data_IF_778108637211
#
_entry.id   IF_778108637211
#
_cell.length_a   1.000
_cell.length_b   1.000
_cell.length_c   1.000
_cell.angle_alpha   90.00
_cell.angle_beta   90.00
_cell.angle_gamma   90.00
#
_symmetry.space_group_name_H-M   'P 1'
#
loop_
_entity.id
_entity.type
_entity.pdbx_description
1 polymer ?
#
# COMPACT_ATOMS: atom_id res chain seq x y z
N UNK A 1 -5.27 -0.42 -16.35
CA UNK A 1 -6.22 -1.04 -15.38
C UNK A 1 -6.14 -2.02 -14.55
N UNK A 2 -5.42 -1.62 -13.20
CA UNK A 2 -5.34 -2.61 -12.15
C UNK A 2 -7.36 -3.21 -11.29
N UNK A 3 -6.77 -4.07 -10.80
CA UNK A 3 -8.16 -4.60 -9.91
C UNK A 3 -7.57 -4.98 -8.48
N UNK A 4 -8.09 -4.17 -7.61
CA UNK A 4 -8.12 -3.91 -6.18
C UNK A 4 -9.14 -4.93 -5.12
N UNK A 5 -8.94 -5.33 -4.54
CA UNK A 5 -9.78 -6.03 -3.97
C UNK A 5 -9.94 -5.69 -2.83
N UNK A 6 -8.75 -5.58 -1.93
CA UNK A 6 -8.20 -5.33 -0.79
C UNK A 6 -7.15 -4.71 -0.46
N UNK A 7 -7.38 -3.58 0.31
CA UNK A 7 -6.19 -2.86 1.26
C UNK A 7 -6.34 -2.83 2.31
N UNK A 8 -5.47 -2.78 3.32
CA UNK A 8 -5.93 -2.14 4.97
C UNK A 8 -4.21 -2.16 5.71
N UNK A 9 -4.50 -1.07 6.35
CA UNK A 9 -3.53 -1.62 7.45
C UNK A 9 -3.83 -2.19 8.80
N UNK A 10 -3.22 -2.73 9.39
CA UNK A 10 -3.26 -3.47 10.96
C UNK A 10 -1.82 -3.43 12.05
N UNK A 11 -2.11 -2.71 12.90
CA UNK A 11 -0.92 -2.68 14.08
C UNK A 11 -0.44 -4.20 14.08
N UNK A 12 0.93 -4.21 14.07
CA UNK A 12 1.80 -5.42 14.44
C UNK A 12 1.98 -5.32 15.85
N UNK A 13 0.99 -6.35 17.21
CA UNK A 13 1.04 -6.17 18.11
C UNK A 13 1.70 -7.40 19.25
N UNK A 14 2.73 -7.93 20.02
CA UNK A 14 2.53 -9.00 20.39
C UNK A 14 2.52 -9.30 21.72
N UNK A 15 2.24 -7.79 22.12
CA UNK A 15 1.47 -8.01 23.93
C UNK A 15 0.32 -8.03 24.19
N UNK A 16 0.20 -8.98 25.05
CA UNK A 16 -0.92 -10.06 25.55
C UNK A 16 -1.51 -9.06 26.78
N UNK A 17 -1.21 -7.65 27.09
CA UNK A 17 -1.65 -6.88 27.95
C UNK A 17 -2.60 -5.61 27.68
N UNK A 18 -2.58 -5.16 26.34
CA UNK A 18 -3.38 -4.18 26.01
C UNK A 18 -4.35 -4.37 24.52
N UNK A 19 -5.46 -4.84 25.47
CA UNK A 19 -6.65 -5.48 24.71
C UNK A 19 -7.34 -4.75 23.91
N UNK A 20 -6.65 -3.55 23.31
CA UNK A 20 -7.34 -2.51 22.10
C UNK A 20 -7.37 -3.45 20.87
N UNK A 21 -9.25 -4.11 20.31
CA UNK A 21 -9.07 -4.68 19.17
C UNK A 21 -8.91 -3.64 18.29
N UNK A 22 -7.47 -3.42 17.83
CA UNK A 22 -7.15 -2.42 16.97
C UNK A 22 -7.64 -2.92 15.23
N UNK A 23 -8.65 -2.31 15.12
CA UNK A 23 -9.44 -2.73 13.81
C UNK A 23 -8.44 -2.48 12.69
N UNK A 24 -8.81 -3.54 12.09
CA UNK A 24 -8.07 -3.32 10.51
C UNK A 24 -8.63 -1.62 9.84
N UNK A 25 -7.59 -0.65 9.29
CA UNK A 25 -7.99 0.48 8.28
C UNK A 25 -8.44 0.08 7.14
N UNK A 26 -9.33 0.33 6.60
CA UNK A 26 -9.60 -0.05 5.66
C UNK A 26 -9.39 1.28 4.23
N UNK A 27 -8.31 1.12 3.67
CA UNK A 27 -7.61 2.03 2.73
C UNK A 27 -9.09 1.95 2.04
N UNK A 28 -9.38 1.40 1.08
CA UNK A 28 -10.53 1.14 0.23
C UNK A 28 -11.63 1.89 0.48
N UNK A 29 -12.15 2.04 1.58
CA UNK A 29 -13.53 2.66 2.02
C UNK A 29 -12.67 3.83 2.60
N UNK A 30 -12.28 4.47 3.32
CA UNK A 30 -11.41 5.59 3.79
C UNK A 30 -11.31 6.87 2.49
N UNK A 31 -10.47 5.91 1.40
CA UNK A 31 -10.53 6.54 -0.41
C UNK A 31 -12.24 6.73 -1.01
N UNK A 32 -13.32 5.94 -0.69
CA UNK A 32 -13.78 6.30 -0.88
C UNK A 32 -14.45 5.22 -2.13
N UNK A 33 -13.78 4.39 -2.34
CA UNK A 33 -14.38 3.50 -3.54
C UNK A 33 -15.49 3.20 -3.98
N UNK A 34 -15.79 2.78 -2.77
CA UNK A 34 -17.80 2.10 -2.72
C UNK A 34 -18.37 3.49 -3.35
N UNK A 35 -18.17 4.70 -3.67
CA UNK A 35 -19.24 5.62 -4.44
C UNK A 35 -18.48 5.65 -5.66
N UNK A 36 -17.27 5.06 -6.29
CA UNK A 36 -17.11 4.60 -7.77
C UNK A 36 -16.31 5.87 -8.25
N UNK A 37 -15.76 6.85 -7.42
CA UNK A 37 -15.27 7.84 -8.21
C UNK A 37 -14.64 7.84 -9.69
N UNK A 38 -14.00 8.59 -10.19
CA UNK A 38 -14.19 8.48 -11.56
C UNK A 38 -12.41 7.87 -12.14
N UNK A 39 -12.71 7.17 -12.99
CA UNK A 39 -12.17 6.31 -13.24
C UNK A 39 -11.88 4.53 -12.61
N UNK A 40 -13.04 4.71 -11.42
CA UNK A 40 -13.37 2.97 -10.84
C UNK A 40 -14.55 2.46 -10.72
N UNK A 41 -14.01 1.35 -11.84
CA UNK A 41 -15.59 0.45 -11.47
C UNK A 41 -15.85 -0.90 -10.81
N UNK A 42 -16.67 -1.12 -10.31
CA UNK A 42 -16.55 -2.23 -9.49
C UNK A 42 -16.67 -3.50 -10.33
N UNK A 43 -15.91 -4.70 -10.07
CA UNK A 43 -15.68 -6.10 -11.09
C UNK A 43 -16.03 -6.75 -9.79
N UNK A 44 -16.12 -8.46 -10.29
CA UNK A 44 -15.69 -9.55 -9.86
C UNK A 44 -14.26 -9.40 -9.44
N UNK A 45 -14.28 -9.87 -8.33
CA UNK A 45 -12.92 -9.73 -7.45
C UNK A 45 -12.34 -11.10 -7.49
N UNK A 46 -11.36 -11.42 -6.28
CA UNK A 46 -10.69 -13.27 -6.33
C UNK A 46 -11.19 -14.37 -6.40
N UNK A 47 -12.22 -14.58 -5.91
CA UNK A 47 -13.18 -15.46 -5.74
C UNK A 47 -14.67 -14.68 -6.58
N UNK A 48 -14.65 -15.58 -7.55
CA UNK A 48 -15.91 -15.48 -8.71
C UNK A 48 -16.79 -16.26 -7.90
N UNK A 49 -16.30 -17.76 -7.35
CA UNK A 49 -17.72 -18.48 -7.31
C UNK A 49 -17.59 -19.00 -5.86
N UNK A 50 -18.50 -18.44 -4.88
CA UNK A 50 -18.13 -19.19 -3.45
C UNK A 50 -19.39 -19.53 -3.24
N UNK A 51 -18.94 -20.75 -2.72
CA UNK A 51 -20.07 -22.26 -2.55
C UNK A 51 -21.47 -21.24 -1.50
N UNK A 52 -20.85 -20.45 -0.56
CA UNK A 52 -22.03 -19.97 0.24
C UNK A 52 -22.21 -18.77 0.14
N UNK A 53 -21.65 -17.93 -0.02
CA UNK A 53 -21.65 -16.55 -0.22
C UNK A 53 -21.79 -15.46 -1.51
N UNK A 54 -21.68 -14.64 -2.12
CA UNK A 54 -22.06 -13.47 -3.29
C UNK A 54 -20.47 -13.66 -3.80
N UNK A 55 -20.30 -14.15 -5.06
CA UNK A 55 -18.99 -13.49 -5.17
C UNK A 55 -17.58 -12.47 -4.66
N UNK A 56 -17.39 -12.62 -5.01
CA UNK A 56 -16.12 -11.03 -4.28
C UNK A 56 -16.21 -10.27 -4.91
N UNK A 57 -16.01 -8.92 -4.38
CA UNK A 57 -16.41 -7.30 -5.17
C UNK A 57 -14.99 -7.05 -5.33
N UNK A 58 -14.38 -6.71 -6.73
CA UNK A 58 -13.47 -5.51 -6.90
C UNK A 58 -13.33 -3.99 -7.50
N UNK A 59 -12.43 -3.52 -7.45
CA UNK A 59 -12.21 -2.30 -7.84
C UNK A 59 -11.51 -2.50 -9.22
N UNK A 60 -11.83 -1.75 -10.47
CA UNK A 60 -10.78 -1.75 -11.69
C UNK A 60 -10.85 -0.69 -11.20
N UNK A 61 -9.43 0.01 -11.90
CA UNK A 61 -8.84 1.51 -11.80
C UNK A 61 -8.20 2.05 -13.06
N UNK A 62 -8.61 3.14 -13.68
CA UNK A 62 -8.04 3.36 -14.57
C UNK A 62 -6.16 3.99 -14.76
N UNK A 63 -6.09 4.09 -15.94
CA UNK A 63 -4.49 4.03 -15.46
C UNK A 63 -3.92 5.52 -15.20
N UNK A 64 -5.03 6.47 -15.46
CA UNK A 64 -4.38 8.18 -14.94
C UNK A 64 -5.15 9.08 -13.84
N UNK A 65 -5.57 7.32 -12.81
CA UNK A 65 -6.35 8.28 -11.66
C UNK A 65 -6.00 8.47 -10.52
N UNK A 66 -5.41 8.93 -9.58
CA UNK A 66 -4.84 9.20 -8.61
C UNK A 66 -6.02 9.68 -7.80
N UNK A 67 -6.24 8.92 -6.57
CA UNK A 67 -7.47 9.13 -5.46
C UNK A 67 -6.30 9.10 -4.29
N UNK A 68 -6.73 10.34 -3.74
CA UNK A 68 -6.30 11.13 -2.44
C UNK A 68 -7.19 10.98 -1.30
N UNK A 69 -6.72 10.90 -0.21
CA UNK A 69 -7.24 11.49 1.63
C UNK A 69 -6.25 12.26 2.50
N UNK A 70 -6.66 13.00 3.05
CA UNK A 70 -5.98 13.35 4.36
C UNK A 70 -5.85 12.03 5.24
N UNK A 71 -4.58 11.15 5.32
CA UNK A 71 -3.77 10.68 6.37
C UNK A 71 -4.63 10.58 7.68
N UNK A 72 -5.00 11.88 8.44
CA UNK A 72 -5.75 11.70 9.15
C UNK A 72 -7.36 10.86 9.34
N UNK A 73 -7.72 11.06 7.82
CA UNK A 73 -8.98 10.39 7.93
C UNK A 73 -8.34 8.66 8.21
N UNK A 74 -7.36 7.88 7.73
CA UNK A 74 -7.27 6.68 7.59
C UNK A 74 -6.59 6.07 9.66
N UNK A 75 -6.02 7.21 10.06
CA UNK A 75 -5.88 7.43 11.63
C UNK A 75 -6.35 8.46 12.44
N UNK A 76 -7.56 8.84 12.73
CA UNK A 76 -8.68 9.43 13.57
C UNK A 76 -7.72 10.06 14.92
N UNK A 77 -6.80 9.05 15.33
CA UNK A 77 -6.17 9.67 16.61
C UNK A 77 -5.09 9.60 16.35
N UNK A 78 -4.75 10.75 15.04
CA UNK A 78 -3.45 11.44 14.88
C UNK A 78 -2.18 10.39 14.88
N UNK A 79 -2.29 9.22 15.00
CA UNK A 79 -1.07 8.41 15.46
C UNK A 79 -0.37 7.38 14.44
N UNK A 80 -0.06 7.06 13.40
CA UNK A 80 0.94 6.00 12.52
C UNK A 80 1.10 5.05 13.72
N UNK A 81 0.49 3.66 13.36
CA UNK A 81 1.86 2.83 14.13
C UNK A 81 3.13 2.52 14.11
N UNK A 82 4.06 2.74 15.11
CA UNK A 82 5.31 1.79 14.89
C UNK A 82 5.59 0.36 13.96
N UNK A 83 4.77 -0.48 14.63
CA UNK A 83 5.14 -1.68 13.97
C UNK A 83 3.40 -1.98 13.22
N UNK A 84 3.47 -2.50 11.94
CA UNK A 84 2.43 -2.56 11.58
C UNK A 84 2.50 -3.59 9.62
N UNK A 85 1.32 -3.85 9.51
CA UNK A 85 1.26 -4.62 8.24
C UNK A 85 0.50 -3.91 7.48
N UNK A 86 0.78 -4.19 6.10
CA UNK A 86 -0.29 -3.52 5.10
C UNK A 86 -0.23 -5.13 4.45
N UNK A 87 -2.18 -5.08 4.17
CA UNK A 87 -2.48 -6.48 3.49
C UNK A 87 -3.08 -6.05 2.12
N UNK A 88 -3.36 -6.80 1.49
CA UNK A 88 -3.85 -6.11 -0.54
C UNK A 88 -3.57 -7.30 -1.24
N UNK A 89 -5.08 -7.45 -1.83
CA UNK A 89 -5.18 -8.15 -2.99
C UNK A 89 -5.42 -7.51 -3.59
N UNK A 90 -4.20 -8.08 -5.24
CA UNK A 90 -4.41 -7.46 -6.31
C UNK A 90 -4.26 -7.92 -7.79
N UNK A 91 -4.52 -7.77 -8.53
CA UNK A 91 -4.23 -7.75 -9.86
C UNK A 91 -3.43 -6.89 -10.70
N UNK A 92 -2.56 -6.64 -10.67
CA UNK A 92 -1.53 -5.44 -11.77
C UNK A 92 -1.97 -5.87 -13.26
N UNK A 93 -2.29 -4.97 -13.88
CA UNK A 93 -1.02 -5.05 -15.20
C UNK A 93 0.09 -5.86 -15.86
N UNK A 94 0.10 -6.89 -16.28
CA UNK A 94 1.06 -7.54 -17.18
C UNK A 94 2.26 -6.63 -17.51
N UNK A 95 3.85 -6.43 -16.38
CA UNK A 95 4.74 -5.09 -16.71
C UNK A 95 4.26 -3.80 -16.27
N UNK A 96 3.73 -3.77 -15.34
CA UNK A 96 3.18 -2.39 -14.95
C UNK A 96 4.49 -2.30 -13.75
N UNK A 97 4.97 -1.38 -13.55
CA UNK A 97 5.78 -0.51 -12.67
C UNK A 97 4.91 0.37 -11.73
N UNK A 98 4.29 0.39 -10.71
CA UNK A 98 4.09 1.33 -10.14
C UNK A 98 3.68 1.58 -8.57
N UNK A 99 3.80 2.66 -7.92
CA UNK A 99 3.06 2.93 -6.85
C UNK A 99 1.78 2.41 -6.89
N UNK A 100 1.39 1.55 -5.75
CA UNK A 100 0.02 1.43 -5.51
C UNK A 100 -0.45 2.24 -4.36
N UNK A 101 0.32 2.54 -3.19
CA UNK A 101 0.23 3.76 -1.98
C UNK A 101 0.84 3.86 -1.94
N UNK A 102 1.11 5.34 -1.57
CA UNK A 102 2.08 6.36 -0.99
C UNK A 102 1.49 7.19 0.17
N UNK A 103 2.16 7.20 1.57
CA UNK A 103 1.87 8.14 2.18
C UNK A 103 2.64 9.49 2.43
N UNK A 104 2.33 10.78 2.06
CA UNK A 104 2.90 11.73 2.58
C UNK A 104 2.72 12.81 3.58
N UNK A 105 4.33 13.50 4.10
CA UNK A 105 3.85 14.21 5.31
C UNK A 105 3.14 15.72 4.71
N UNK A 106 3.09 16.28 5.70
CA UNK A 106 2.27 17.99 5.04
C UNK A 106 3.57 18.59 4.52
N UNK A 107 4.31 18.39 4.51
CA UNK A 107 5.85 19.18 3.76
C UNK A 107 5.92 18.50 2.36
N UNK A 108 5.04 17.35 1.69
CA UNK A 108 5.08 16.19 0.67
C UNK A 108 5.88 15.61 0.31
N UNK A 109 6.65 15.06 1.56
CA UNK A 109 7.97 14.14 1.46
C UNK A 109 7.08 12.78 1.71
N UNK A 110 7.80 11.74 0.58
CA UNK A 110 6.81 10.67 0.61
C UNK A 110 7.72 9.87 1.62
N UNK A 111 7.08 9.28 2.88
CA UNK A 111 7.28 9.06 3.93
C UNK A 111 7.06 7.34 3.74
N UNK A 112 6.11 6.85 3.36
CA UNK A 112 5.72 5.14 2.77
C UNK A 112 5.19 5.03 0.97
N UNK A 113 5.69 3.92 0.19
CA UNK A 113 5.81 3.71 -0.70
C UNK A 113 5.67 2.25 -0.87
N UNK A 114 4.15 1.65 -1.05
CA UNK A 114 4.31 0.23 -1.56
C UNK A 114 4.50 -0.09 -2.95
N UNK A 115 5.43 -0.56 -3.50
CA UNK A 115 5.46 -0.44 -5.18
C UNK A 115 5.11 -2.15 -5.37
N UNK A 116 4.16 -2.28 -6.73
CA UNK A 116 3.78 -2.83 -7.32
C UNK A 116 4.37 -3.18 -8.92
N UNK A 117 5.32 -4.28 -9.18
CA UNK A 117 6.05 -4.37 -10.66
C UNK A 117 6.92 -5.78 -10.56
N UNK A 118 8.18 -5.60 -11.13
CA UNK A 118 9.27 -6.43 -10.89
C UNK A 118 10.45 -5.86 -9.92
N UNK A 119 10.96 -6.70 -9.31
CA UNK A 119 11.33 -6.18 -8.11
C UNK A 119 11.08 -5.15 -7.16
N UNK A 120 10.14 -5.16 -6.52
CA UNK A 120 9.11 -4.20 -5.66
C UNK A 120 9.65 -3.77 -4.78
N UNK A 121 9.88 -2.58 -4.38
CA UNK A 121 10.64 -1.45 -3.24
C UNK A 121 9.15 -1.28 -2.22
N UNK A 122 9.77 -0.92 -1.17
CA UNK A 122 8.87 -0.53 -0.43
C UNK A 122 9.88 0.24 0.23
N UNK A 123 9.04 2.09 -0.01
CA UNK A 123 9.51 2.43 0.53
C UNK A 123 9.12 3.47 2.10
N UNK A 124 10.22 3.50 3.21
CA UNK A 124 9.93 4.41 4.09
C UNK A 124 10.88 4.94 4.50
N UNK A 125 10.38 6.01 5.08
CA UNK A 125 10.97 7.40 5.93
C UNK A 125 10.58 7.54 7.11
N UNK A 126 11.39 7.71 8.32
CA UNK A 126 10.45 7.72 9.40
C UNK A 126 10.83 9.83 9.93
N UNK A 127 10.22 10.33 10.71
CA UNK A 127 10.35 11.80 11.04
C UNK A 127 11.91 12.29 11.50
N UNK A 128 12.91 11.37 11.54
CA UNK A 128 14.12 11.32 11.32
C UNK A 128 14.74 12.00 9.39
N UNK A 129 14.17 11.17 8.89
CA UNK A 129 14.56 11.00 7.31
C UNK A 129 15.31 9.39 7.27
N UNK A 130 15.32 8.26 7.64
CA UNK A 130 15.83 7.17 8.18
C UNK A 130 14.19 6.06 7.56
N UNK A 131 15.05 5.10 7.15
CA UNK A 131 16.78 4.75 6.23
C UNK A 131 16.54 6.17 4.61
N UNK A 132 17.54 6.41 4.44
CA UNK A 132 18.21 6.98 3.14
C UNK A 132 17.64 6.36 2.16
N UNK A 133 17.30 7.24 1.29
CA UNK A 133 16.45 6.57 0.02
C UNK A 133 17.47 5.24 -0.93
N UNK A 134 18.68 5.07 -0.68
CA UNK A 134 19.89 4.04 -0.86
C UNK A 134 19.52 2.94 -0.42
N UNK A 135 19.22 3.23 0.84
CA UNK A 135 18.55 1.89 1.83
C UNK A 135 17.10 1.56 2.09
N UNK A 136 16.60 2.07 1.24
CA UNK A 136 15.18 2.01 1.10
C UNK A 136 15.05 -0.23 0.44
N UNK A 137 14.10 -0.95 1.61
CA UNK A 137 13.90 -2.53 0.84
C UNK A 137 13.39 -2.66 -0.46
N UNK A 138 14.65 -2.92 -1.31
CA UNK A 138 14.33 -4.13 -2.40
C UNK A 138 13.76 -5.22 -2.74
N UNK A 139 12.91 -5.87 -3.29
CA UNK A 139 12.45 -7.30 -3.21
C UNK A 139 13.30 -7.95 -4.57
N UNK A 140 14.22 -7.55 -4.88
CA UNK A 140 14.66 -8.25 -5.81
C UNK A 140 14.13 -9.30 -6.84
N UNK A 141 14.13 -10.48 -6.17
CA UNK A 141 13.28 -11.58 -6.53
C UNK A 141 12.03 -11.90 -6.61
N UNK A 142 11.12 -11.13 -6.61
CA UNK A 142 9.99 -10.89 -6.36
C UNK A 142 9.48 -10.34 -8.18
N UNK A 143 8.37 -11.43 -8.11
CA UNK A 143 7.77 -10.31 -9.33
C UNK A 143 5.96 -10.24 -8.98
N UNK A 144 5.72 -8.83 -9.16
CA UNK A 144 3.76 -9.21 -8.51
C UNK A 144 2.89 -8.38 -9.72
N UNK A 145 3.78 -8.55 -10.96
CA UNK A 145 2.90 -7.42 -12.42
C UNK A 145 2.89 -9.06 -13.24
N UNK A 146 2.28 -10.02 -13.21
CA UNK A 146 2.20 -10.83 -14.08
C UNK A 146 0.59 -11.18 -14.79
N UNK A 147 0.19 -9.87 -14.46
CA UNK A 147 -1.44 -10.08 -14.88
C UNK A 147 -2.64 -11.00 -14.20
N UNK A 148 -2.44 -11.89 -13.13
CA UNK A 148 -2.61 -12.42 -12.28
C UNK A 148 -3.11 -11.76 -10.92
N UNK A 149 -4.20 -12.50 -10.72
CA UNK A 149 -4.17 -12.27 -8.98
C UNK A 149 -2.96 -12.61 -7.78
N UNK A 150 -2.39 -11.04 -7.06
CA UNK A 150 -2.05 -11.76 -6.17
C UNK A 150 -2.87 -11.35 -4.89
N UNK A 151 -2.04 -11.91 -3.63
CA UNK A 151 -2.00 -12.03 -2.07
C UNK A 151 -0.68 -11.19 -1.69
N UNK A 152 -0.17 -9.87 -0.84
CA UNK A 152 0.29 -9.29 -0.89
C UNK A 152 0.65 -9.24 0.86
N UNK A 153 1.38 -9.39 1.79
CA UNK A 153 0.93 -8.69 3.51
C UNK A 153 2.77 -8.18 2.84
N UNK A 154 2.94 -6.96 3.71
CA UNK A 154 3.87 -6.38 4.34
C UNK A 154 3.90 -6.37 5.82
N UNK A 155 4.72 -6.96 6.08
CA UNK A 155 4.94 -6.75 7.87
C UNK A 155 6.37 -6.11 8.30
N UNK A 156 5.77 -4.69 8.96
CA UNK A 156 6.80 -4.13 9.21
C UNK A 156 6.93 -4.33 10.84
N UNK A 157 8.01 -4.71 11.19
CA UNK A 157 8.33 -5.31 12.79
C UNK A 157 9.82 -4.53 13.70
N UNK A 158 9.50 -3.63 14.44
CA UNK A 158 11.10 -3.36 14.86
C UNK A 158 11.77 -2.89 13.66
N UNK A 159 12.97 -3.47 13.43
CA UNK A 159 13.98 -3.00 12.10
C UNK A 159 14.17 -3.81 11.32
N UNK A 160 12.60 -4.56 10.76
CA UNK A 160 12.73 -5.61 10.03
C UNK A 160 11.22 -5.16 9.01
N UNK A 161 11.40 -5.61 7.65
CA UNK A 161 10.37 -5.43 6.79
C UNK A 161 10.24 -7.12 6.06
N UNK A 162 8.84 -7.36 6.37
CA UNK A 162 8.99 -8.92 5.58
C UNK A 162 7.25 -8.65 4.28
N UNK A 163 7.82 -9.08 3.62
CA UNK A 163 7.01 -9.18 1.93
C UNK A 163 6.73 -10.69 2.11
N UNK A 164 5.08 -11.35 2.28
CA UNK A 164 4.00 -12.64 2.10
C UNK A 164 3.54 -12.24 0.74
N UNK A 165 3.90 -12.68 -0.06
CA UNK A 165 3.07 -13.46 -1.42
C UNK A 165 2.20 -14.74 -1.52
N UNK A 166 1.20 -14.62 -1.71
CA UNK A 166 0.16 -15.86 -2.17
C UNK A 166 0.21 -16.34 -0.69
N UNK A 167 0.13 -16.28 0.64
CA UNK A 167 1.21 -17.14 1.51
C UNK A 167 1.72 -18.20 1.58
N UNK A 168 2.58 -18.43 0.64
CA UNK A 168 3.58 -19.08 0.23
C UNK A 168 4.70 -18.50 0.51
N UNK A 169 5.95 -17.37 0.12
CA UNK A 169 6.44 -16.90 -0.64
C UNK A 169 7.02 -15.85 0.38
N UNK A 170 7.77 -16.55 1.33
CA UNK A 170 8.37 -15.31 2.55
C UNK A 170 9.29 -14.35 2.11
N UNK A 171 10.10 -13.05 2.45
CA UNK A 171 11.59 -12.79 2.30
C UNK A 171 11.46 -11.68 2.99
N UNK A 172 12.33 -11.66 3.95
CA UNK A 172 12.89 -10.51 5.40
C UNK A 172 13.70 -10.08 4.99
N UNK A 173 14.08 -8.45 5.27
CA UNK A 173 15.25 -7.52 5.00
C UNK A 173 14.97 -6.55 5.73
N UNK A 174 16.13 -5.93 6.44
CA UNK A 174 16.42 -5.21 7.48
C UNK A 174 15.69 -3.97 6.72
N UNK A 175 14.96 -3.15 8.10
CA UNK A 175 14.33 -1.53 7.42
C UNK A 175 15.59 -0.92 8.65
N UNK A 176 16.33 -0.27 8.29
CA UNK A 176 17.15 0.91 8.89
C UNK A 176 16.73 1.99 9.42
N UNK A 177 15.52 1.89 10.08
CA UNK A 177 14.57 2.92 10.47
C UNK A 177 15.23 2.99 12.27
N UNK A 178 15.07 4.47 12.61
CA UNK A 178 15.02 4.94 13.80
C UNK A 178 14.53 4.04 14.60
N UNK A 179 14.96 4.26 16.30
CA UNK A 179 13.78 3.42 16.84
C UNK A 179 12.85 4.16 17.28
N UNK A 180 11.88 4.14 17.41
CA UNK A 180 10.02 4.64 17.46
C UNK A 180 9.96 5.19 16.56
N UNK A 181 10.46 4.97 14.99
CA UNK A 181 10.27 5.04 13.89
C UNK A 181 8.90 5.46 13.62
N UNK A 182 8.34 6.57 13.17
CA UNK A 182 6.71 6.74 12.76
C UNK A 182 6.54 7.71 11.88
N UNK A 183 5.11 7.36 10.71
CA UNK A 183 5.24 8.44 9.64
C UNK A 183 4.21 9.29 9.90
N UNK A 184 3.82 10.57 9.78
CA UNK A 184 3.21 11.85 10.09
C UNK A 184 2.28 11.41 9.71
N UNK A 185 1.15 11.71 10.29
CA UNK A 185 -0.72 11.74 9.72
C UNK A 185 -1.23 12.86 9.60
N UNK A 186 -0.08 13.95 9.55
CA UNK A 186 -0.72 15.45 9.12
C UNK A 186 -0.57 15.84 7.57
N UNK A 187 -0.26 15.09 6.33
CA UNK A 187 -0.20 14.92 5.29
C UNK A 187 -1.23 13.70 4.55
N UNK A 188 -1.21 13.34 2.93
CA UNK A 188 -2.08 12.93 2.33
C UNK A 188 -1.42 11.09 1.88
N UNK A 189 -2.63 10.49 2.02
CA UNK A 189 -2.45 9.11 1.72
C UNK A 189 -2.89 9.44 0.05
N UNK A 190 -2.46 8.58 -1.09
CA UNK A 190 -2.46 8.75 -2.45
C UNK A 190 -2.52 7.32 -2.82
N UNK A 191 -3.49 7.02 -3.71
CA UNK A 191 -3.72 5.21 -4.15
C UNK A 191 -3.77 5.85 -5.58
N UNK A 192 -2.94 4.87 -6.28
CA UNK A 192 -2.14 5.60 -7.85
C UNK A 192 -1.19 5.23 -7.92
N UNK A 193 -0.86 5.88 -9.44
CA UNK A 193 0.63 6.37 -9.88
C UNK A 193 1.02 7.73 -9.21
N UNK A 194 2.48 7.78 -9.05
CA UNK A 194 3.04 9.02 -8.40
C UNK A 194 2.46 10.79 -8.70
N UNK A 195 2.42 11.01 -7.75
CA UNK A 195 1.64 12.71 -7.56
C UNK A 195 2.62 13.32 -8.76
N UNK A 196 4.00 12.79 -9.21
CA UNK A 196 4.74 13.51 -10.43
C UNK A 196 5.63 12.31 -11.37
N UNK A 197 4.43 11.62 -11.40
CA UNK A 197 4.66 10.89 -12.99
C UNK A 197 3.46 11.54 -13.69
N UNK A 198 3.12 12.82 -14.18
CA UNK A 198 2.92 13.72 -15.08
C UNK A 198 3.85 13.39 -16.18
N UNK A 199 4.05 12.70 -17.00
CA UNK A 199 5.16 12.98 -18.37
C UNK A 199 5.18 14.48 -18.61
N UNK A 200 5.22 15.05 -17.77
CA UNK A 200 5.76 17.02 -18.21
C UNK A 200 7.23 16.92 -19.28
N UNK A 201 6.63 17.05 -20.32
CA UNK A 201 7.43 17.80 -21.80
C UNK A 201 7.12 16.05 -22.66
N UNK A 202 6.45 16.51 -23.65
CA UNK A 202 6.31 16.07 -24.88
C UNK A 202 5.95 17.31 -25.79
N UNK A 203 6.80 18.45 -25.75
CA UNK A 203 6.40 19.62 -26.64
C UNK A 203 7.15 19.17 -27.86
N UNK A 204 6.36 18.45 -28.94
CA UNK A 204 6.73 17.88 -30.32
C UNK A 204 6.36 19.30 -31.07
N UNK A 205 7.38 20.07 -31.78
CA UNK A 205 7.45 20.71 -32.47
C UNK A 205 7.06 19.87 -33.87
#
# INVERSE_FOLDING_TARGET
MQKLFFLSFSKCETDFLLLVAVLPVDVLKALGFQNYPEGVTKVTGFCANRRASKSDSAYRIARQIQISAPTSQLFPGGVFPEDFSILTTLRPESGLQSFLLSIYNEQGVQQLGVEVGRSPAFLYEDQTGKPAPEDYPLFTSLNLSNGKWRRVAISVEKKTVTIIVDCMRKITKPLLRSNQGSISTSGITVFGTRILDEDVFQVKL
#
